data_IF_947801609638
#
_entry.id   IF_947801609638
#
_cell.length_a   1.000
_cell.length_b   1.000
_cell.length_c   1.000
_cell.angle_alpha   90.00
_cell.angle_beta   90.00
_cell.angle_gamma   90.00
#
_symmetry.space_group_name_H-M   'P 1'
#
loop_
_entity.id
_entity.type
_entity.pdbx_description
1 polymer ?
#
# COMPACT_ATOMS: atom_id res chain seq x y z
N UNK A 1 3.27 6.41 6.04
CA UNK A 1 1.79 6.65 5.49
C UNK A 1 0.68 5.98 5.40
N UNK A 2 -0.55 7.21 5.84
CA UNK A 2 -1.52 6.69 5.63
C UNK A 2 -2.59 6.47 4.37
N UNK A 3 -3.61 5.74 3.79
CA UNK A 3 -4.40 5.61 3.22
C UNK A 3 -5.74 5.27 3.62
N UNK A 4 -6.82 5.69 2.80
CA UNK A 4 -8.18 5.19 2.97
C UNK A 4 -9.21 4.71 2.10
N UNK A 5 -9.40 3.41 2.36
CA UNK A 5 -10.50 2.77 1.53
C UNK A 5 -12.00 3.53 1.65
N UNK A 6 -12.41 4.05 0.96
CA UNK A 6 -13.95 4.50 0.85
C UNK A 6 -14.70 2.92 1.59
N UNK A 7 -14.86 2.03 0.49
CA UNK A 7 -15.72 1.19 0.71
C UNK A 7 -14.75 -0.62 0.07
N UNK A 8 -15.26 -1.45 1.08
CA UNK A 8 -15.01 -2.95 1.26
C UNK A 8 -13.81 -3.10 1.95
N UNK A 9 -13.77 -4.66 2.07
CA UNK A 9 -12.50 -5.01 3.42
C UNK A 9 -11.81 -5.38 2.69
N UNK A 10 -10.36 -4.61 3.13
CA UNK A 10 -8.81 -5.11 2.74
C UNK A 10 -8.50 -6.80 2.49
N UNK A 11 -8.35 -7.46 1.69
CA UNK A 11 -7.97 -8.78 2.01
C UNK A 11 -6.74 -8.71 1.78
N UNK A 12 -6.18 -7.88 1.13
CA UNK A 12 -4.27 -8.33 -0.03
C UNK A 12 -4.02 -6.81 0.11
N UNK A 13 -2.50 -6.25 -0.46
CA UNK A 13 -1.99 -4.87 -0.85
C UNK A 13 -0.99 -6.30 -1.65
N UNK A 14 -1.20 -5.84 -3.09
CA UNK A 14 0.16 -5.84 -3.48
C UNK A 14 0.84 -4.67 -4.61
N UNK A 15 2.02 -4.80 -4.72
CA UNK A 15 3.13 -4.17 -5.36
C UNK A 15 3.50 -4.63 -6.71
N UNK A 16 3.19 -4.61 -7.73
CA UNK A 16 3.01 -4.99 -8.97
C UNK A 16 1.81 -6.39 -8.58
N UNK A 17 3.18 -7.59 -8.94
CA UNK A 17 2.22 -9.21 -8.88
C UNK A 17 2.14 -9.62 -7.54
N UNK A 18 3.49 -8.70 -6.71
CA UNK A 18 4.01 -9.74 -5.54
C UNK A 18 2.98 -8.64 -3.94
N UNK A 19 2.83 -9.91 -3.62
CA UNK A 19 1.58 -9.59 -2.45
C UNK A 19 3.02 -9.02 -1.29
N UNK A 20 2.47 -7.70 -0.88
CA UNK A 20 3.04 -6.88 0.31
C UNK A 20 2.70 -7.78 1.44
N UNK A 21 4.13 -8.37 2.58
CA UNK A 21 3.79 -8.51 3.88
C UNK A 21 2.99 -7.68 4.58
N UNK A 22 1.82 -8.68 5.35
CA UNK A 22 1.00 -7.75 6.22
C UNK A 22 1.81 -7.58 7.58
N UNK A 23 2.88 -7.90 7.74
CA UNK A 23 3.69 -7.15 8.41
C UNK A 23 4.27 -6.02 8.14
N UNK A 24 4.24 -5.65 7.43
CA UNK A 24 4.52 -4.03 6.75
C UNK A 24 3.63 -3.08 6.78
N UNK A 25 2.30 -3.40 6.87
CA UNK A 25 1.21 -2.76 6.78
C UNK A 25 -0.07 -3.32 8.41
N UNK A 26 -0.52 -2.00 8.59
CA UNK A 26 -1.74 -2.81 9.43
C UNK A 26 -3.18 -1.66 8.69
N UNK A 27 -4.42 -2.47 9.09
CA UNK A 27 -5.38 -1.94 8.42
C UNK A 27 -6.25 -1.91 10.14
N UNK A 28 -6.99 -0.53 9.62
CA UNK A 28 -7.80 -0.11 10.92
C UNK A 28 -8.66 0.80 10.27
N UNK A 29 -10.37 0.71 10.46
CA UNK A 29 -11.13 1.23 10.05
C UNK A 29 -11.12 1.46 8.15
N UNK A 30 -10.86 0.62 7.61
CA UNK A 30 -10.30 1.10 5.88
C UNK A 30 -9.23 1.88 5.62
N UNK A 31 -8.46 2.26 7.03
CA UNK A 31 -7.16 3.04 7.25
C UNK A 31 -5.93 2.24 7.14
N UNK A 32 -5.32 2.21 5.65
CA UNK A 32 -4.14 1.44 5.88
C UNK A 32 -3.05 2.43 6.06
N UNK A 33 -2.01 2.11 6.97
CA UNK A 33 -0.70 2.54 7.60
C UNK A 33 0.55 1.60 6.94
N UNK A 34 1.00 2.11 6.56
CA UNK A 34 2.18 1.52 6.24
C UNK A 34 3.77 1.58 6.96
N UNK A 35 4.29 0.62 7.30
CA UNK A 35 5.52 1.01 8.17
C UNK A 35 6.48 2.01 7.51
N UNK A 36 7.69 2.68 8.06
CA UNK A 36 8.68 3.09 7.51
C UNK A 36 10.11 2.67 6.87
N UNK A 37 9.80 1.11 7.64
CA UNK A 37 10.90 0.14 7.18
C UNK A 37 10.57 -0.34 5.83
N UNK A 38 9.08 -0.59 5.72
CA UNK A 38 8.70 -0.93 4.03
C UNK A 38 9.20 -0.05 2.98
N UNK A 39 9.09 1.47 4.13
CA UNK A 39 8.94 2.54 2.52
C UNK A 39 10.26 2.38 2.41
N UNK A 40 11.06 2.66 2.87
CA UNK A 40 12.60 2.66 3.00
C UNK A 40 13.18 1.60 2.19
N UNK A 41 12.48 0.35 1.90
CA UNK A 41 13.26 -0.70 1.05
C UNK A 41 12.51 -0.35 -0.12
N UNK A 42 11.72 0.73 -0.68
CA UNK A 42 11.34 0.43 -2.38
C UNK A 42 12.30 1.82 -2.53
N UNK A 43 12.68 1.04 -4.02
CA UNK A 43 13.69 1.69 -4.91
C UNK A 43 13.00 3.35 -5.35
N UNK A 44 13.37 4.41 -5.31
CA UNK A 44 13.05 5.85 -5.92
C UNK A 44 12.35 5.55 -7.50
N UNK A 45 11.44 6.46 -7.64
CA UNK A 45 10.17 6.20 -8.34
C UNK A 45 8.89 5.53 -8.05
N UNK A 46 8.26 5.79 -8.81
CA UNK A 46 7.00 5.47 -8.98
C UNK A 46 6.47 3.69 -8.64
N UNK A 47 5.71 3.64 -7.30
CA UNK A 47 5.39 2.20 -7.04
C UNK A 47 3.66 2.42 -7.41
N UNK A 48 3.45 1.67 -8.46
CA UNK A 48 1.50 0.93 -8.60
C UNK A 48 1.44 0.24 -7.53
N UNK A 49 0.85 0.40 -6.45
CA UNK A 49 0.32 -0.79 -5.37
C UNK A 49 -0.95 -0.82 -6.00
N UNK A 50 -1.27 -1.92 -5.64
CA UNK A 50 -3.43 -2.60 -5.66
C UNK A 50 -3.20 -2.64 -3.98
N UNK A 51 -4.73 -2.28 -4.18
CA UNK A 51 -5.57 -2.55 -2.89
C UNK A 51 -6.62 -3.49 -3.35
N UNK A 52 -6.38 -5.17 -2.59
CA UNK A 52 -7.76 -5.98 -2.96
C UNK A 52 -8.55 -5.92 -2.32
N UNK A 53 -9.72 -5.72 -2.59
CA UNK A 53 -10.98 -5.33 -0.99
C UNK A 53 -12.25 -6.39 -2.01
N UNK A 54 -12.92 -7.09 -1.09
CA UNK A 54 -14.03 -7.41 -1.72
C UNK A 54 -15.23 -6.94 -2.45
N UNK A 55 -14.70 -5.52 -2.76
CA UNK A 55 -15.70 -5.04 -3.74
C UNK A 55 -14.95 -4.65 -5.18
N UNK A 56 -14.09 -4.20 -4.97
CA UNK A 56 -12.86 -4.25 -6.39
C UNK A 56 -11.12 -3.91 -6.05
N UNK A 57 -10.66 -3.73 -6.53
CA UNK A 57 -9.52 -3.42 -6.74
C UNK A 57 -9.26 -1.72 -6.87
N UNK A 58 -8.08 -1.15 -5.51
CA UNK A 58 -8.03 0.07 -5.99
C UNK A 58 -6.58 0.21 -6.08
N UNK A 59 -6.43 1.34 -7.06
CA UNK A 59 -5.04 1.35 -7.51
C UNK A 59 -4.70 2.55 -6.27
N UNK A 60 -3.41 2.22 -6.02
CA UNK A 60 -2.41 2.99 -4.92
C UNK A 60 -1.39 3.75 -5.69
N UNK A 61 -1.15 4.73 -6.28
CA UNK A 61 0.36 5.11 -6.21
C UNK A 61 1.25 5.91 -4.75
N UNK A 62 2.79 5.58 -5.14
CA UNK A 62 3.77 5.70 -4.27
C UNK A 62 4.62 6.43 -5.38
N UNK A 63 5.15 7.90 -4.77
CA UNK A 63 6.23 7.93 -5.61
C UNK A 63 7.24 8.36 -4.99
N UNK A 64 8.15 7.47 -4.91
CA UNK A 64 9.61 7.79 -3.90
C UNK A 64 10.46 8.58 -4.45
N UNK A 65 11.16 9.94 -3.87
CA UNK A 65 12.02 10.40 -4.12
C UNK A 65 13.18 10.53 -3.41
N UNK A 66 14.31 10.97 -3.79
CA UNK A 66 15.22 11.19 -2.99
C UNK A 66 15.22 12.62 -2.43
N UNK A 67 16.11 12.47 -1.86
CA UNK A 67 16.13 13.87 -0.93
C UNK A 67 17.24 14.55 -0.62
N UNK A 68 17.78 15.24 -1.91
CA UNK A 68 19.13 15.84 -1.58
C UNK A 68 19.70 16.76 -0.31
#
# INVERSE_FOLDING_TARGET
MTFVVAEGNVSAIKNHTATVNPANYTIENGTISFTVEYLETLSVGEKNLTVITDKGNVPLKIIVVDTE
#
